data_IF_420247520076
#
_entry.id   IF_420247520076
#
_cell.length_a   1.000
_cell.length_b   1.000
_cell.length_c   1.000
_cell.angle_alpha   90.00
_cell.angle_beta   90.00
_cell.angle_gamma   90.00
#
_symmetry.space_group_name_H-M   'P 1'
#
loop_
_entity.id
_entity.type
_entity.pdbx_description
1 polymer ?
#
# COMPACT_ATOMS: atom_id res chain seq x y z
N UNK A 1 58.60 45.49 42.19
CA UNK A 1 58.34 44.67 43.57
C UNK A 1 56.97 45.33 44.11
N UNK A 2 56.21 43.94 44.60
CA UNK A 2 56.00 42.48 44.48
C UNK A 2 54.77 42.59 43.73
N UNK A 3 54.12 41.05 43.25
CA UNK A 3 54.99 40.27 42.31
C UNK A 3 53.88 39.24 41.86
N UNK A 4 53.84 38.79 40.68
CA UNK A 4 54.10 37.43 40.04
C UNK A 4 53.06 36.18 40.75
N UNK A 5 52.18 35.74 39.96
CA UNK A 5 52.82 34.35 38.51
C UNK A 5 52.05 33.04 39.24
N UNK A 6 51.59 31.99 38.67
CA UNK A 6 51.70 31.79 37.37
C UNK A 6 50.68 31.22 37.25
N UNK A 7 50.68 30.63 35.59
CA UNK A 7 49.90 29.67 34.87
C UNK A 7 50.77 28.50 35.17
N UNK A 8 50.06 27.53 34.58
CA UNK A 8 50.25 26.92 32.86
C UNK A 8 49.04 26.01 32.75
N UNK A 9 49.12 26.25 31.29
CA UNK A 9 48.18 25.15 30.44
C UNK A 9 48.18 23.79 30.39
N UNK A 10 47.54 22.97 29.48
CA UNK A 10 47.51 22.39 28.58
C UNK A 10 46.43 21.70 27.62
N UNK A 11 46.37 22.02 26.75
CA UNK A 11 46.62 21.03 25.59
C UNK A 11 45.40 20.16 25.08
N UNK A 12 44.97 20.70 23.94
CA UNK A 12 44.05 19.53 22.69
C UNK A 12 45.41 18.90 22.24
N UNK A 13 44.75 17.93 22.16
CA UNK A 13 45.51 16.80 21.20
C UNK A 13 44.30 16.18 20.48
N UNK A 14 44.18 16.62 19.06
CA UNK A 14 43.69 15.82 17.56
C UNK A 14 45.16 14.78 17.50
N UNK A 15 43.85 13.10 17.29
CA UNK A 15 44.58 12.11 16.32
C UNK A 15 43.61 11.56 15.18
N UNK A 16 43.83 11.97 14.32
CA UNK A 16 43.33 10.72 13.13
C UNK A 16 44.55 9.58 13.42
N UNK A 17 44.23 8.12 13.09
CA UNK A 17 44.72 7.54 12.50
C UNK A 17 44.09 6.26 11.57
N UNK A 18 44.59 6.66 10.53
CA UNK A 18 44.05 5.46 9.28
C UNK A 18 45.43 4.28 9.57
N UNK A 19 45.17 2.98 9.25
CA UNK A 19 46.02 1.80 9.32
C UNK A 19 45.51 1.05 8.38
N UNK A 20 45.84 0.86 6.85
CA UNK A 20 47.05 0.43 6.30
C UNK A 20 47.43 -0.64 6.33
N UNK A 21 47.01 -1.55 5.07
CA UNK A 21 47.07 -2.70 4.54
C UNK A 21 48.78 -2.96 3.74
N UNK A 22 49.10 -4.41 4.53
CA UNK A 22 50.29 -4.84 4.23
C UNK A 22 49.93 -5.99 2.88
N UNK A 23 50.92 -5.96 2.12
CA UNK A 23 50.86 -7.05 1.14
C UNK A 23 52.14 -7.68 1.39
N UNK A 24 51.70 -8.82 1.11
CA UNK A 24 53.14 -9.95 1.46
C UNK A 24 54.44 -10.49 1.39
N UNK A 25 54.47 -11.38 2.45
CA UNK A 25 56.08 -12.43 1.78
C UNK A 25 55.46 -14.08 2.01
N UNK A 26 56.31 -14.80 1.05
CA UNK A 26 55.95 -16.38 0.72
C UNK A 26 56.26 -17.47 1.99
N UNK A 27 55.66 -18.52 2.14
CA UNK A 27 55.80 -19.73 2.45
C UNK A 27 56.29 -20.30 3.46
N UNK A 28 55.38 -21.00 4.19
CA UNK A 28 55.85 -22.16 4.78
C UNK A 28 54.68 -23.36 4.96
N UNK A 29 54.21 -24.43 4.42
CA UNK A 29 53.62 -25.50 3.84
C UNK A 29 53.35 -26.62 5.79
N UNK A 30 52.83 -26.54 6.41
CA UNK A 30 52.04 -28.61 7.13
C UNK A 30 51.74 -27.86 8.15
N UNK A 31 49.88 -27.88 8.49
CA UNK A 31 49.34 -28.26 9.79
C UNK A 31 48.02 -28.66 9.09
N UNK A 32 47.32 -30.11 9.01
CA UNK A 32 46.36 -30.32 8.94
C UNK A 32 45.50 -30.42 10.29
N UNK A 33 44.29 -29.05 10.55
CA UNK A 33 43.37 -28.67 11.59
C UNK A 33 42.82 -30.47 11.55
N UNK A 34 42.71 -30.59 13.47
CA UNK A 34 41.80 -31.51 14.20
C UNK A 34 41.17 -32.17 13.66
N UNK A 35 40.00 -31.11 13.31
CA UNK A 35 39.00 -31.19 12.62
C UNK A 35 38.24 -31.73 11.18
N UNK A 36 39.67 -31.58 10.45
CA UNK A 36 39.34 -32.49 9.09
C UNK A 36 39.42 -34.15 9.73
N UNK A 37 39.82 -35.08 10.52
CA UNK A 37 40.36 -35.84 10.58
C UNK A 37 38.82 -36.49 11.48
N UNK A 38 38.45 -35.74 12.56
CA UNK A 38 37.04 -35.93 12.94
C UNK A 38 35.83 -35.94 12.15
N UNK A 39 35.91 -34.87 10.94
CA UNK A 39 34.53 -34.83 10.19
C UNK A 39 34.83 -36.48 8.75
N UNK A 40 36.23 -36.78 8.80
CA UNK A 40 36.33 -37.76 8.38
C UNK A 40 36.07 -39.11 9.15
N UNK A 41 36.28 -39.20 10.33
CA UNK A 41 35.79 -40.30 11.09
C UNK A 41 34.52 -40.33 11.07
N UNK A 42 33.19 -39.32 11.53
CA UNK A 42 31.75 -39.04 11.14
C UNK A 42 31.64 -39.67 10.13
N UNK A 43 32.09 -39.30 8.66
CA UNK A 43 31.25 -39.91 7.47
C UNK A 43 31.50 -41.21 7.50
N UNK A 44 32.93 -41.47 7.92
CA UNK A 44 33.54 -43.23 7.61
C UNK A 44 32.19 -43.85 8.63
N UNK A 45 31.89 -43.60 10.15
CA UNK A 45 31.00 -44.14 10.81
C UNK A 45 29.34 -43.97 10.36
N UNK A 46 29.16 -43.32 9.57
CA UNK A 46 27.62 -42.79 8.99
C UNK A 46 27.80 -44.09 7.61
N UNK A 47 28.86 -44.50 7.01
CA UNK A 47 28.49 -45.00 6.21
C UNK A 47 28.82 -46.61 5.79
N UNK A 48 29.54 -46.61 7.10
CA UNK A 48 29.04 -48.24 8.03
C UNK A 48 27.94 -48.47 8.65
N UNK A 49 27.36 -47.45 9.07
CA UNK A 49 25.83 -47.77 9.29
C UNK A 49 25.43 -47.89 8.31
N UNK A 50 25.43 -47.27 7.33
CA UNK A 50 24.33 -47.27 6.05
C UNK A 50 24.42 -48.86 5.53
N UNK A 51 25.56 -49.49 6.09
CA UNK A 51 26.22 -50.57 4.91
C UNK A 51 25.55 -51.81 5.65
N UNK A 52 25.53 -52.02 6.97
CA UNK A 52 24.99 -52.72 8.09
C UNK A 52 23.80 -53.01 8.81
N UNK A 53 23.22 -52.08 8.30
CA UNK A 53 21.80 -52.07 9.22
C UNK A 53 20.71 -52.73 7.56
N UNK A 54 20.31 -53.69 8.36
CA UNK A 54 18.61 -53.91 7.46
C UNK A 54 17.48 -53.19 7.69
N UNK A 55 17.32 -51.82 6.95
CA UNK A 55 16.62 -50.89 7.46
C UNK A 55 15.12 -50.79 6.59
N UNK A 56 14.18 -50.70 6.89
CA UNK A 56 12.76 -50.56 5.96
C UNK A 56 12.49 -50.11 5.23
N UNK A 57 13.01 -48.62 5.46
CA UNK A 57 13.33 -47.53 4.74
C UNK A 57 13.52 -47.47 3.08
N UNK A 58 14.53 -48.57 2.72
CA UNK A 58 15.03 -48.16 1.25
C UNK A 58 14.08 -49.67 0.04
N UNK A 59 13.08 -50.14 0.77
CA UNK A 59 12.20 -50.62 0.15
C UNK A 59 10.46 -50.08 -0.50
N UNK A 60 10.39 -48.63 0.48
CA UNK A 60 9.73 -48.00 -0.07
C UNK A 60 10.08 -46.77 -1.26
N UNK A 61 11.56 -46.65 -1.17
CA UNK A 61 11.89 -45.55 -2.28
C UNK A 61 11.73 -46.58 -3.78
N UNK A 62 12.16 -47.72 -3.74
CA UNK A 62 11.61 -48.51 -4.99
C UNK A 62 10.67 -48.42 -5.86
N UNK A 63 9.62 -48.31 -4.75
CA UNK A 63 8.53 -48.67 -5.54
C UNK A 63 7.85 -47.13 -6.02
N UNK A 64 8.05 -45.97 -5.94
CA UNK A 64 7.89 -45.05 -5.95
C UNK A 64 8.50 -44.31 -7.51
N UNK A 65 9.52 -45.46 -7.67
CA UNK A 65 10.84 -45.12 -9.01
C UNK A 65 10.41 -46.04 -10.12
N UNK A 66 9.27 -47.29 -9.57
CA UNK A 66 8.62 -47.86 -10.36
C UNK A 66 7.58 -47.24 -11.06
N UNK A 67 6.26 -46.27 -10.26
CA UNK A 67 5.35 -45.67 -10.79
C UNK A 67 5.35 -44.08 -11.70
N UNK A 68 6.65 -43.82 -11.80
CA UNK A 68 7.46 -42.79 -12.69
C UNK A 68 8.01 -42.51 -13.67
N UNK A 69 8.54 -44.49 -14.51
CA UNK A 69 9.22 -44.64 -15.23
C UNK A 69 7.92 -45.60 -16.14
N UNK A 70 6.98 -45.49 -15.78
CA UNK A 70 5.98 -45.97 -16.96
C UNK A 70 4.78 -45.75 -17.12
N UNK A 71 4.51 -44.32 -18.16
CA UNK A 71 3.98 -43.63 -19.21
C UNK A 71 4.22 -43.25 -20.05
N UNK A 72 4.85 -44.03 -21.09
CA UNK A 72 5.07 -42.98 -22.45
C UNK A 72 5.29 -44.79 -23.41
N UNK A 73 3.78 -44.87 -23.82
CA UNK A 73 4.14 -45.23 -25.61
C UNK A 73 2.47 -45.88 -25.91
N UNK A 74 1.82 -45.24 -26.85
CA UNK A 74 1.15 -45.39 -27.59
C UNK A 74 -0.50 -44.59 -27.53
N UNK A 75 -0.61 -44.17 -28.96
CA UNK A 75 -1.79 -43.25 -29.37
C UNK A 75 -3.15 -44.51 -29.10
N UNK A 76 -4.62 -43.87 -28.33
CA UNK A 76 -6.28 -44.28 -28.49
C UNK A 76 -6.65 -43.24 -29.58
N UNK A 77 -7.10 -43.86 -30.62
CA UNK A 77 -8.01 -42.74 -31.26
C UNK A 77 -9.23 -42.59 -31.03
N UNK A 78 -9.21 -40.85 -31.02
CA UNK A 78 -10.66 -40.55 -30.83
C UNK A 78 -11.42 -40.12 -29.81
N UNK A 79 -10.56 -38.78 -29.39
CA UNK A 79 -11.07 -38.06 -28.20
C UNK A 79 -10.58 -36.61 -28.59
N UNK A 80 -12.33 -36.01 -29.29
CA UNK A 80 -12.04 -34.56 -29.61
C UNK A 80 -11.99 -33.64 -28.59
N UNK A 81 -10.93 -32.54 -28.37
CA UNK A 81 -10.67 -31.71 -27.51
C UNK A 81 -11.77 -30.66 -27.25
N UNK A 82 -13.20 -31.09 -26.82
CA UNK A 82 -13.94 -30.23 -26.36
C UNK A 82 -13.24 -28.85 -25.67
N UNK A 83 -13.52 -27.35 -26.10
CA UNK A 83 -12.67 -26.50 -25.57
C UNK A 83 -14.20 -26.61 -24.11
N UNK A 84 -13.40 -26.90 -22.67
CA UNK A 84 -13.91 -26.45 -21.40
C UNK A 84 -14.71 -25.09 -21.83
N UNK A 85 -15.87 -24.95 -21.81
CA UNK A 85 -16.95 -24.74 -22.16
C UNK A 85 -16.66 -23.62 -20.62
N UNK A 86 -16.12 -21.99 -20.98
CA UNK A 86 -16.44 -21.07 -19.84
C UNK A 86 -17.10 -21.46 -18.78
N UNK A 87 -17.22 -21.86 -17.73
CA UNK A 87 -17.73 -21.44 -16.63
C UNK A 87 -18.65 -20.82 -16.41
N UNK A 88 -20.00 -20.31 -16.80
CA UNK A 88 -20.81 -19.26 -16.57
C UNK A 88 -21.05 -19.16 -15.36
N UNK A 89 -20.16 -18.40 -14.54
CA UNK A 89 -20.96 -18.05 -13.15
C UNK A 89 -22.15 -17.23 -13.21
N UNK A 90 -23.41 -17.87 -12.86
CA UNK A 90 -24.72 -16.84 -13.04
C UNK A 90 -24.29 -15.69 -12.13
N UNK A 91 -24.19 -14.56 -12.75
CA UNK A 91 -24.51 -13.52 -12.13
C UNK A 91 -25.93 -13.37 -11.01
N UNK A 92 -25.19 -13.13 -10.33
CA UNK A 92 -26.61 -12.50 -8.74
C UNK A 92 -27.28 -11.48 -9.56
N UNK A 93 -28.45 -12.10 -9.78
CA UNK A 93 -29.24 -10.55 -10.65
C UNK A 93 -30.57 -10.28 -9.18
N UNK A 94 -30.35 -11.26 -8.00
CA UNK A 94 -31.45 -10.79 -7.15
C UNK A 94 -30.89 -11.39 -5.70
N UNK A 95 -31.16 -10.42 -4.60
CA UNK A 95 -30.78 -10.87 -3.75
C UNK A 95 -32.18 -11.85 -2.65
N UNK A 96 -31.41 -12.69 -1.90
CA UNK A 96 -32.17 -13.10 -0.58
C UNK A 96 -33.53 -12.86 -0.59
N UNK A 97 -33.48 -11.04 -0.90
CA UNK A 97 -34.90 -10.44 -0.14
C UNK A 97 -35.57 -10.33 -1.25
N UNK A 98 -34.94 -10.29 -2.23
CA UNK A 98 -36.08 -10.42 -3.75
C UNK A 98 -35.43 -8.99 -4.27
N UNK A 99 -34.71 -8.37 -3.83
CA UNK A 99 -33.97 -6.84 -4.25
C UNK A 99 -33.11 -7.20 -6.08
N UNK A 100 -33.86 -6.39 -6.68
CA UNK A 100 -32.74 -6.52 -7.69
C UNK A 100 -31.55 -5.92 -8.00
N UNK A 101 -30.58 -6.19 -8.69
CA UNK A 101 -28.91 -5.36 -8.79
C UNK A 101 -29.12 -5.41 -10.31
N UNK A 102 -27.86 -4.60 -10.44
CA UNK A 102 -27.58 -4.22 -12.00
C UNK A 102 -26.65 -5.02 -12.39
N UNK A 103 -26.24 -5.77 -13.74
CA UNK A 103 -25.56 -6.90 -13.93
C UNK A 103 -24.24 -6.44 -13.89
N UNK A 104 -24.20 -5.16 -14.21
CA UNK A 104 -22.49 -5.11 -14.35
C UNK A 104 -21.82 -4.28 -13.15
N UNK A 105 -23.18 -5.12 -11.48
CA UNK A 105 -22.20 -4.63 -10.29
C UNK A 105 -21.29 -5.35 -9.81
N UNK A 106 -21.08 -6.46 -10.02
CA UNK A 106 -20.26 -7.81 -10.24
C UNK A 106 -20.36 -8.82 -11.27
N UNK A 107 -20.03 -8.53 -12.03
CA UNK A 107 -19.97 -9.85 -12.72
C UNK A 107 -19.89 -10.80 -13.45
N UNK A 108 -18.65 -11.40 -11.77
CA UNK A 108 -18.53 -12.50 -11.52
C UNK A 108 -17.19 -12.80 -10.55
N UNK A 109 -16.51 -13.33 -10.22
CA UNK A 109 -15.98 -14.43 -8.89
C UNK A 109 -14.55 -13.27 -9.00
N UNK A 110 -13.87 -13.02 -10.60
CA UNK A 110 -12.84 -11.94 -11.19
C UNK A 110 -12.91 -10.75 -10.76
N UNK A 111 -14.35 -9.91 -10.77
CA UNK A 111 -14.30 -9.04 -10.70
C UNK A 111 -14.74 -8.01 -9.39
N UNK A 112 -14.44 -6.81 -9.31
CA UNK A 112 -14.48 -5.94 -8.40
C UNK A 112 -16.24 -5.93 -8.53
N UNK A 113 -16.31 -5.20 -7.27
CA UNK A 113 -18.21 -4.55 -6.74
C UNK A 113 -17.87 -3.08 -7.07
N UNK A 114 -19.31 -2.84 -7.89
CA UNK A 114 -19.09 -1.60 -8.51
C UNK A 114 -20.51 -0.68 -8.02
N UNK A 115 -20.86 -0.87 -6.94
CA UNK A 115 -22.44 -0.86 -6.37
C UNK A 115 -21.94 0.89 -6.21
N UNK A 116 -23.64 1.50 -6.38
CA UNK A 116 -23.39 2.52 -6.08
C UNK A 116 -25.19 3.06 -5.14
N UNK A 117 -24.46 4.29 -4.35
CA UNK A 117 -25.50 4.19 -3.34
C UNK A 117 -26.38 5.22 -3.79
N UNK A 118 -27.95 4.78 -4.00
CA UNK A 118 -28.95 6.24 -4.67
C UNK A 118 -30.20 5.87 -4.02
N UNK A 119 -31.18 6.94 -4.35
CA UNK A 119 -32.97 6.92 -3.49
C UNK A 119 -33.34 5.70 -4.56
N UNK A 120 -32.31 5.58 -5.67
CA UNK A 120 -33.77 4.38 -7.14
C UNK A 120 -32.78 3.35 -6.79
N UNK A 121 -31.48 2.82 -6.42
CA UNK A 121 -31.05 1.89 -6.00
C UNK A 121 -31.06 0.84 -5.08
N UNK A 122 -30.39 -0.52 -5.12
CA UNK A 122 -30.78 -1.26 -4.40
C UNK A 122 -30.10 -0.99 -3.47
N UNK A 123 -29.23 -0.23 -2.91
CA UNK A 123 -28.37 0.30 -2.22
C UNK A 123 -28.51 2.03 -1.49
N UNK A 124 -29.83 1.96 -0.46
CA UNK A 124 -30.23 3.43 -0.41
C UNK A 124 -29.07 3.90 0.50
N UNK A 125 -29.52 5.44 0.44
CA UNK A 125 -28.47 6.20 1.40
C UNK A 125 -29.43 6.08 2.81
N UNK A 126 -29.38 5.23 4.03
CA UNK A 126 -30.21 4.87 5.23
C UNK A 126 -29.15 4.93 6.20
N UNK A 127 -29.33 5.54 7.43
CA UNK A 127 -28.63 5.88 8.53
C UNK A 127 -28.26 4.35 9.29
N UNK A 128 -27.17 4.00 9.42
CA UNK A 128 -26.55 2.77 10.35
C UNK A 128 -26.82 1.51 9.63
N UNK A 129 -26.69 1.83 7.90
CA UNK A 129 -26.77 0.71 6.80
C UNK A 129 -25.48 0.14 6.79
N UNK A 130 -24.50 1.32 6.88
CA UNK A 130 -23.34 0.77 5.87
C UNK A 130 -22.10 0.64 6.87
N UNK A 131 -21.19 -0.02 6.67
CA UNK A 131 -19.85 -0.32 7.13
C UNK A 131 -18.66 -0.13 6.25
N UNK A 132 -17.76 0.40 6.61
CA UNK A 132 -16.68 0.72 6.06
C UNK A 132 -15.13 -0.10 6.45
N UNK A 133 -14.64 -0.96 5.49
CA UNK A 133 -13.08 -1.73 5.59
C UNK A 133 -12.20 -1.04 5.72
N UNK A 134 -11.10 -0.46 6.16
CA UNK A 134 -9.71 0.42 5.79
C UNK A 134 -8.68 -0.26 6.03
N UNK A 135 -7.49 0.09 5.55
CA UNK A 135 -6.08 0.19 6.14
C UNK A 135 -5.83 1.28 5.93
N UNK A 136 -5.24 2.01 7.19
CA UNK A 136 -4.87 3.82 7.37
C UNK A 136 -3.37 3.91 6.59
N UNK A 137 -2.62 2.13 6.49
CA UNK A 137 -1.34 2.72 5.03
C UNK A 137 -2.17 3.21 3.58
N UNK A 138 -3.04 2.45 3.75
CA UNK A 138 -3.63 2.52 2.49
C UNK A 138 -4.18 3.74 1.32
N UNK A 139 -3.36 4.31 0.06
CA UNK A 139 -3.60 5.49 0.39
C UNK A 139 -4.93 5.62 -0.51
N UNK A 140 -5.79 4.53 -1.59
CA UNK A 140 -6.59 4.18 -2.04
C UNK A 140 -7.95 4.23 -0.80
N UNK A 141 -7.24 3.28 0.51
CA UNK A 141 -8.67 3.55 1.58
C UNK A 141 -9.01 4.86 2.06
N UNK A 142 -7.85 5.31 1.73
CA UNK A 142 -7.64 6.52 2.61
C UNK A 142 -8.64 7.72 2.18
N UNK A 143 -8.88 7.33 0.47
CA UNK A 143 -10.04 8.37 -0.22
C UNK A 143 -11.61 8.00 0.74
N UNK A 144 -11.52 7.26 0.43
CA UNK A 144 -13.33 7.28 1.08
C UNK A 144 -13.14 7.21 2.52
N UNK A 145 -12.06 7.11 3.51
CA UNK A 145 -12.30 7.28 5.11
C UNK A 145 -12.34 8.70 4.95
N UNK A 146 -11.16 9.51 4.04
CA UNK A 146 -11.30 10.65 3.55
C UNK A 146 -12.67 11.66 3.58
N UNK A 147 -13.58 11.07 2.95
CA UNK A 147 -14.71 11.39 2.60
C UNK A 147 -15.68 11.14 3.39
N UNK A 148 -15.81 10.37 3.85
CA UNK A 148 -16.76 9.84 5.51
C UNK A 148 -16.55 10.73 6.54
N UNK A 149 -15.01 11.28 6.76
CA UNK A 149 -14.89 12.27 7.96
C UNK A 149 -15.01 13.65 7.37
N UNK A 150 -15.14 13.74 6.04
CA UNK A 150 -14.93 15.47 5.47
C UNK A 150 -16.56 15.61 5.26
N UNK A 151 -17.25 14.24 5.03
CA UNK A 151 -18.81 14.54 4.71
C UNK A 151 -19.60 14.28 6.22
N UNK A 152 -18.94 14.25 7.38
CA UNK A 152 -19.10 13.72 8.62
C UNK A 152 -20.51 12.76 8.27
N UNK A 153 -20.11 11.56 7.66
CA UNK A 153 -20.67 10.35 7.37
C UNK A 153 -20.90 9.66 8.55
N UNK A 154 -19.82 9.28 9.43
CA UNK A 154 -19.68 8.63 10.69
C UNK A 154 -20.51 9.12 11.70
N UNK A 155 -21.03 10.42 11.56
CA UNK A 155 -21.85 11.05 12.51
C UNK A 155 -23.64 10.81 12.17
N UNK A 156 -23.82 11.15 11.06
CA UNK A 156 -25.19 11.36 10.42
C UNK A 156 -25.34 10.38 9.68
N UNK A 157 -24.69 9.66 8.77
CA UNK A 157 -25.03 8.54 7.89
C UNK A 157 -24.66 7.16 9.19
N UNK A 158 -23.79 7.36 10.25
CA UNK A 158 -23.49 6.20 11.02
C UNK A 158 -22.42 4.86 10.30
N UNK A 159 -21.93 5.92 9.64
CA UNK A 159 -20.77 4.68 8.25
C UNK A 159 -19.64 4.40 9.82
N UNK A 160 -20.09 3.36 10.22
CA UNK A 160 -18.67 2.89 11.21
C UNK A 160 -17.24 2.47 10.61
N UNK A 161 -16.48 2.50 10.78
CA UNK A 161 -15.18 1.56 10.28
C UNK A 161 -14.48 0.04 10.83
N UNK A 162 -13.86 -0.70 10.13
CA UNK A 162 -13.27 -1.72 10.64
C UNK A 162 -12.23 -1.35 10.31
N UNK A 163 -10.54 -1.83 10.94
CA UNK A 163 -9.30 -1.28 10.56
C UNK A 163 -8.34 -2.59 10.72
N UNK A 164 -8.21 -2.54 9.07
CA UNK A 164 -6.89 -4.06 9.45
C UNK A 164 -5.84 -3.40 10.00
N UNK A 165 -4.85 -4.68 10.32
CA UNK A 165 -3.46 -4.62 10.68
C UNK A 165 -2.52 -3.97 9.29
N UNK A 166 -1.39 -3.03 9.91
CA UNK A 166 -0.71 -2.56 8.82
C UNK A 166 0.27 -4.16 7.92
N UNK A 167 0.59 -4.75 9.14
CA UNK A 167 1.52 -5.99 9.07
C UNK A 167 1.25 -7.33 10.30
N UNK A 168 1.44 -8.54 9.98
CA UNK A 168 1.77 -9.28 8.88
C UNK A 168 0.15 -8.96 7.88
N UNK A 169 0.79 -9.67 6.77
CA UNK A 169 -0.72 -10.07 5.82
C UNK A 169 -0.77 -10.98 5.45
N UNK A 170 -0.12 -12.51 6.04
CA UNK A 170 0.41 -13.29 6.36
C UNK A 170 1.95 -14.39 5.57
N UNK A 171 2.35 -15.45 6.32
CA UNK A 171 3.48 -15.73 5.96
C UNK A 171 3.71 -16.18 4.29
N UNK A 172 4.57 -16.11 3.66
CA UNK A 172 4.76 -16.47 2.02
C UNK A 172 4.64 -18.15 1.86
N UNK A 173 4.45 -19.20 3.03
CA UNK A 173 4.59 -20.20 2.89
C UNK A 173 3.25 -20.86 3.16
N UNK A 174 2.27 -20.50 3.40
CA UNK A 174 0.53 -20.66 3.05
C UNK A 174 0.35 -20.55 1.54
N UNK A 175 -0.52 -21.96 0.85
CA UNK A 175 -1.28 -21.88 -0.61
C UNK A 175 -2.75 -20.99 -0.66
N UNK A 176 -2.78 -20.74 0.55
CA UNK A 176 -3.50 -19.37 0.18
C UNK A 176 -3.59 -18.22 0.88
N UNK A 177 -3.28 -17.12 0.33
CA UNK A 177 -2.88 -15.81 0.84
C UNK A 177 -4.45 -15.33 1.60
N UNK A 178 -4.39 -15.04 2.73
CA UNK A 178 -5.90 -14.61 3.41
C UNK A 178 -5.73 -13.20 3.14
N UNK A 179 -4.74 -12.35 2.83
CA UNK A 179 -4.58 -10.75 2.36
C UNK A 179 -4.46 -10.56 4.25
N UNK A 180 -5.25 -9.17 4.34
CA UNK A 180 -5.19 -8.29 5.49
C UNK A 180 -6.03 -8.95 6.74
N UNK A 181 -5.34 -8.87 7.63
CA UNK A 181 -5.91 -9.10 9.03
C UNK A 181 -6.44 -8.09 9.94
N UNK A 182 -7.56 -8.24 10.90
CA UNK A 182 -7.96 -7.67 11.99
C UNK A 182 -6.62 -7.74 12.78
N UNK A 183 -7.28 -7.15 14.12
CA UNK A 183 -6.73 -7.48 15.82
C UNK A 183 -7.65 -9.01 15.73
N UNK A 184 -7.38 -9.68 16.73
CA UNK A 184 -8.32 -11.15 17.32
C UNK A 184 -7.80 -11.49 18.12
N UNK A 185 -9.09 -11.92 18.54
CA UNK A 185 -8.50 -12.59 20.09
C UNK A 185 -7.60 -13.80 20.67
N UNK A 186 -7.55 -14.63 18.80
CA UNK A 186 -6.76 -15.81 19.01
C UNK A 186 -5.55 -15.35 18.58
N UNK A 187 -4.75 -14.46 18.64
CA UNK A 187 -3.45 -13.99 17.84
C UNK A 187 -2.57 -13.30 19.36
N UNK A 188 -3.40 -13.60 20.53
CA UNK A 188 -2.65 -13.19 21.63
C UNK A 188 -1.32 -13.93 21.91
N UNK A 189 -1.26 -15.05 21.51
CA UNK A 189 -0.82 -16.00 22.13
C UNK A 189 0.94 -16.18 20.72
N UNK A 190 0.47 -15.52 19.89
CA UNK A 190 1.41 -15.36 18.52
C UNK A 190 2.26 -14.53 18.81
N UNK A 191 3.64 -14.78 18.42
CA UNK A 191 5.19 -13.91 18.07
C UNK A 191 4.56 -12.35 17.80
N UNK A 192 4.28 -11.62 18.27
CA UNK A 192 3.72 -10.32 17.93
C UNK A 192 2.10 -9.94 17.68
N UNK A 193 1.91 -11.04 18.46
CA UNK A 193 -0.01 -10.91 18.15
C UNK A 193 -0.52 -10.28 19.14
N UNK A 194 -0.21 -9.63 19.91
CA UNK A 194 -0.60 -7.99 20.37
C UNK A 194 -1.47 -7.46 19.09
N UNK A 195 -2.68 -7.00 20.12
CA UNK A 195 -3.33 -6.02 19.18
C UNK A 195 -2.50 -5.03 19.29
N UNK A 196 -2.67 -4.84 17.15
CA UNK A 196 -1.97 -3.67 16.56
C UNK A 196 -2.60 -2.26 16.60
N UNK A 197 -2.12 -0.80 17.81
CA UNK A 197 -3.00 0.17 18.03
C UNK A 197 -2.92 1.10 16.35
N UNK A 198 -4.04 1.36 16.49
CA UNK A 198 -4.73 1.74 15.20
C UNK A 198 -5.58 0.81 14.17
N UNK A 199 -5.46 -0.12 14.55
CA UNK A 199 -6.33 -1.59 13.88
C UNK A 199 -7.45 -2.07 14.80
N UNK A 200 -8.15 -2.16 14.68
CA UNK A 200 -9.18 -2.83 15.29
C UNK A 200 -9.86 -4.28 14.99
N UNK A 201 -10.55 -4.66 15.94
CA UNK A 201 -11.49 -6.29 15.74
C UNK A 201 -12.38 -5.64 14.50
N UNK A 202 -12.10 -6.50 13.38
CA UNK A 202 -13.52 -6.84 12.79
C UNK A 202 -15.17 -6.47 13.51
N UNK A 203 -15.61 -5.43 13.77
CA UNK A 203 -16.54 -5.04 14.06
C UNK A 203 -18.03 -5.35 13.80
N UNK A 204 -18.15 -6.72 12.53
CA UNK A 204 -19.11 -7.09 12.23
C UNK A 204 -19.54 -8.13 12.69
N UNK A 205 -18.33 -8.85 11.51
CA UNK A 205 -18.43 -10.73 11.80
C UNK A 205 -17.32 -11.38 12.83
N UNK A 206 -16.54 -10.31 13.63
CA UNK A 206 -15.11 -10.80 14.36
C UNK A 206 -14.12 -11.49 13.44
N UNK A 207 -14.53 -11.41 11.64
CA UNK A 207 -13.64 -11.91 10.92
C UNK A 207 -11.79 -11.38 11.37
N UNK A 208 -10.72 -12.82 10.82
CA UNK A 208 -9.61 -12.52 11.02
C UNK A 208 -8.96 -11.62 9.76
N UNK A 209 -9.73 -12.40 8.65
CA UNK A 209 -8.90 -11.63 7.46
C UNK A 209 -10.08 -11.25 6.78
N UNK A 210 -9.76 -10.31 5.76
CA UNK A 210 -10.19 -9.80 4.18
C UNK A 210 -11.08 -10.97 3.45
N UNK A 211 -10.21 -11.94 3.52
CA UNK A 211 -10.78 -12.59 2.52
C UNK A 211 -12.07 -13.15 3.05
N UNK A 212 -12.01 -13.20 4.46
CA UNK A 212 -13.38 -13.74 4.44
C UNK A 212 -14.82 -13.14 4.21
N UNK A 213 -14.34 -11.94 4.58
CA UNK A 213 -15.40 -10.67 4.58
C UNK A 213 -15.43 -10.57 2.65
N UNK A 214 -15.01 -10.55 1.90
CA UNK A 214 -14.97 -11.19 0.27
C UNK A 214 -16.09 -12.49 0.22
N UNK A 215 -14.99 -13.79 0.77
CA UNK A 215 -16.51 -14.91 0.58
C UNK A 215 -17.77 -14.67 1.26
N UNK A 216 -18.03 -13.96 1.86
CA UNK A 216 -19.26 -13.43 2.45
C UNK A 216 -20.41 -12.80 1.35
N UNK A 217 -19.53 -12.00 0.91
CA UNK A 217 -20.33 -11.23 -0.47
C UNK A 217 -20.36 -11.99 -1.79
N UNK A 218 -19.20 -12.90 -1.92
CA UNK A 218 -19.39 -14.31 -3.00
C UNK A 218 -18.10 -15.22 -2.73
N UNK A 219 -19.13 -16.42 -2.13
CA UNK A 219 -18.46 -17.38 -1.85
C UNK A 219 -17.09 -18.17 -3.14
N UNK A 220 -17.46 -17.56 -4.28
CA UNK A 220 -16.26 -18.12 -5.48
C UNK A 220 -14.92 -16.93 -5.48
N UNK A 221 -14.78 -16.11 -5.05
CA UNK A 221 -14.18 -14.87 -5.86
C UNK A 221 -13.07 -15.04 -5.52
N UNK A 222 -12.37 -14.97 -6.54
CA UNK A 222 -11.20 -14.88 -6.74
C UNK A 222 -9.70 -13.42 -7.06
N UNK A 223 -10.71 -12.66 -7.19
CA UNK A 223 -9.87 -11.36 -7.24
C UNK A 223 -8.92 -10.81 -5.98
N UNK A 224 -8.43 -9.74 -5.73
CA UNK A 224 -7.75 -9.25 -4.73
C UNK A 224 -8.66 -9.05 -3.70
N UNK A 225 -8.00 -9.28 -2.41
CA UNK A 225 -8.88 -8.91 -1.35
C UNK A 225 -8.37 -7.17 -0.93
N UNK A 226 -8.84 -6.30 -1.35
CA UNK A 226 -8.28 -4.95 -1.34
C UNK A 226 -8.83 -4.42 -0.08
N UNK A 227 -8.47 -2.50 0.10
CA UNK A 227 -9.09 -1.94 0.98
C UNK A 227 -9.40 -0.57 -0.06
N UNK A 228 -10.38 0.02 -0.01
CA UNK A 228 -11.68 0.12 0.73
C UNK A 228 -12.26 -0.83 0.45
N UNK A 229 -13.18 -1.52 1.23
CA UNK A 229 -14.73 -2.33 1.22
C UNK A 229 -15.83 -1.26 1.74
N UNK A 230 -16.69 -1.09 1.17
CA UNK A 230 -18.11 -0.51 1.70
C UNK A 230 -18.78 -1.69 1.85
N UNK A 231 -19.29 -2.07 2.74
CA UNK A 231 -20.37 -3.33 3.36
C UNK A 231 -21.31 -3.20 3.40
N UNK A 232 -22.91 -3.41 2.97
CA UNK A 232 -24.04 -3.33 3.18
C UNK A 232 -24.43 -4.60 4.26
N UNK A 233 -24.85 -3.59 5.42
CA UNK A 233 -25.42 -4.48 6.48
C UNK A 233 -26.80 -5.51 6.33
N UNK A 234 -27.51 -4.28 5.43
CA UNK A 234 -29.25 -4.90 4.77
C UNK A 234 -28.96 -6.06 3.89
N UNK A 235 -27.83 -5.81 2.88
CA UNK A 235 -28.01 -7.09 2.10
C UNK A 235 -27.30 -7.85 1.89
N UNK A 236 -26.38 -7.72 3.10
CA UNK A 236 -25.32 -8.77 3.45
C UNK A 236 -24.35 -8.74 2.27
N UNK A 237 -23.77 -7.76 1.55
CA UNK A 237 -23.02 -7.96 0.92
C UNK A 237 -21.92 -6.50 0.63
N UNK A 238 -20.52 -6.67 -0.34
CA UNK A 238 -19.97 -5.84 -0.49
C UNK A 238 -21.10 -4.49 -1.66
N UNK A 239 -20.79 -3.40 -1.09
CA UNK A 239 -21.89 -2.46 -2.53
C UNK A 239 -20.33 -2.18 -3.35
N UNK A 240 -19.36 -1.73 -2.91
CA UNK A 240 -18.32 -1.27 -3.87
C UNK A 240 -16.89 -1.24 -2.67
N UNK A 241 -15.75 -1.38 -3.73
CA UNK A 241 -14.34 -1.55 -3.83
C UNK A 241 -13.75 -1.09 -4.27
N UNK A 242 -14.14 -0.40 -5.31
CA UNK A 242 -13.26 0.70 -6.07
C UNK A 242 -13.17 2.59 -5.29
N UNK A 243 -11.97 2.33 -4.99
CA UNK A 243 -11.50 4.14 -3.80
C UNK A 243 -11.98 5.04 -4.96
N UNK A 244 -11.60 5.29 -6.38
CA UNK A 244 -12.58 6.10 -7.13
C UNK A 244 -13.76 6.57 -7.32
N UNK A 245 -14.23 5.40 -7.35
CA UNK A 245 -16.00 5.59 -6.90
C UNK A 245 -16.34 5.70 -6.11
N UNK A 246 -15.92 5.30 -5.05
CA UNK A 246 -16.53 5.42 -3.55
C UNK A 246 -16.07 7.08 -3.43
N UNK A 247 -15.36 7.84 -4.16
CA UNK A 247 -14.58 8.95 -3.39
C UNK A 247 -15.85 10.07 -4.05
N UNK A 248 -16.26 9.53 -5.28
CA UNK A 248 -17.35 10.23 -6.04
C UNK A 248 -18.74 9.66 -5.23
N UNK A 249 -19.33 8.34 -5.26
CA UNK A 249 -20.06 8.36 -4.80
C UNK A 249 -20.34 8.91 -3.10
N UNK A 250 -19.81 8.65 -2.27
CA UNK A 250 -19.92 9.33 -0.61
C UNK A 250 -19.71 10.83 -1.07
N UNK A 251 -19.34 11.51 -2.12
CA UNK A 251 -19.60 13.10 -2.08
C UNK A 251 -20.57 14.08 -1.86
N UNK A 252 -22.09 12.86 -2.52
CA UNK A 252 -23.22 13.06 -2.49
C UNK A 252 -24.62 12.40 -1.85
N UNK A 253 -24.39 11.12 -1.73
CA UNK A 253 -24.73 9.84 -1.65
C UNK A 253 -25.49 10.27 -0.58
N UNK A 254 -25.12 10.11 0.40
CA UNK A 254 -26.11 10.78 1.97
C UNK A 254 -26.62 12.09 1.93
N UNK A 255 -26.02 13.36 1.06
CA UNK A 255 -27.17 14.26 1.41
C UNK A 255 -28.00 14.90 2.16
N UNK A 256 -28.91 14.06 1.58
CA UNK A 256 -30.55 13.57 2.42
C UNK A 256 -30.47 13.64 3.81
N UNK A 257 -29.65 13.21 4.83
CA UNK A 257 -29.38 12.90 5.58
C UNK A 257 -28.89 13.46 6.77
N UNK A 258 -27.88 15.11 5.70
CA UNK A 258 -26.89 15.88 6.18
C UNK A 258 -27.53 16.83 6.79
N UNK A 259 -26.92 17.43 7.66
CA UNK A 259 -27.37 19.34 7.73
C UNK A 259 -26.48 20.04 6.50
N UNK A 260 -27.11 21.07 6.16
CA UNK A 260 -27.18 21.90 5.14
C UNK A 260 -25.44 22.42 4.73
N UNK A 261 -25.04 22.73 5.73
CA UNK A 261 -24.08 23.54 5.79
C UNK A 261 -23.03 22.08 5.53
N UNK A 262 -23.12 20.82 5.50
CA UNK A 262 -22.33 19.54 5.44
C UNK A 262 -22.89 19.43 3.98
N UNK A 263 -23.87 18.88 3.55
CA UNK A 263 -24.74 18.81 2.02
C UNK A 263 -23.94 19.59 1.11
N UNK A 264 -24.00 21.05 1.55
CA UNK A 264 -23.17 22.18 0.45
C UNK A 264 -21.47 21.43 0.15
N UNK A 265 -21.33 20.74 1.22
CA UNK A 265 -19.94 20.19 0.78
C UNK A 265 -19.72 19.44 -0.71
N UNK A 266 -18.81 20.18 -1.74
CA UNK A 266 -18.87 19.54 -3.07
C UNK A 266 -17.03 19.83 -3.44
N UNK A 267 -16.64 18.26 -3.27
CA UNK A 267 -15.09 18.21 -3.90
C UNK A 267 -15.32 17.87 -5.65
N UNK A 268 -16.41 18.09 -5.85
CA UNK A 268 -16.73 17.47 -7.51
C UNK A 268 -17.54 18.64 -8.62
N UNK A 269 -17.05 20.05 -7.67
CA UNK A 269 -18.25 20.89 -8.63
C UNK A 269 -18.05 21.18 -9.94
N UNK A 270 -19.42 21.41 -10.52
CA UNK A 270 -19.99 21.80 -11.83
C UNK A 270 -18.70 22.51 -12.98
N UNK A 271 -18.17 23.62 -11.67
CA UNK A 271 -17.32 25.09 -12.84
C UNK A 271 -16.02 24.03 -12.86
N UNK A 272 -15.56 22.79 -12.03
CA UNK A 272 -14.09 22.08 -12.07
C UNK A 272 -14.32 20.83 -12.87
N UNK A 273 -15.61 20.35 -13.79
CA UNK A 273 -15.62 19.29 -13.77
C UNK A 273 -14.66 18.87 -14.88
N UNK A 274 -14.87 19.61 -15.95
CA UNK A 274 -13.39 19.34 -16.77
C UNK A 274 -12.35 19.47 -16.87
N UNK A 275 -11.65 20.12 -15.76
CA UNK A 275 -10.16 20.31 -15.59
C UNK A 275 -10.07 19.09 -14.09
N UNK A 276 -10.98 18.51 -13.03
CA UNK A 276 -10.88 17.50 -12.66
C UNK A 276 -10.79 15.84 -13.16
N UNK A 277 -11.42 15.90 -14.39
CA UNK A 277 -11.70 15.11 -15.22
C UNK A 277 -10.33 14.95 -16.24
N UNK A 278 -9.63 15.89 -16.70
CA UNK A 278 -8.54 16.02 -17.25
C UNK A 278 -7.67 15.51 -16.32
N UNK A 279 -7.67 16.39 -15.18
CA UNK A 279 -6.14 16.46 -14.48
C UNK A 279 -6.12 14.40 -13.25
N UNK A 280 -7.24 14.10 -13.00
CA UNK A 280 -6.99 12.59 -12.73
C UNK A 280 -7.09 11.69 -13.45
N UNK A 281 -6.88 11.62 -14.83
CA UNK A 281 -6.35 10.17 -15.76
C UNK A 281 -5.35 10.54 -15.51
N UNK A 282 -4.00 11.57 -15.26
CA UNK A 282 -2.48 11.71 -15.36
C UNK A 282 -2.18 11.75 -13.79
N UNK A 283 -2.94 12.20 -13.46
CA UNK A 283 -2.52 11.99 -11.41
C UNK A 283 -2.96 10.53 -10.82
N UNK A 284 -3.77 10.02 -11.43
CA UNK A 284 -4.17 8.38 -11.25
C UNK A 284 -2.91 7.48 -12.21
N UNK A 285 -2.47 8.26 -13.26
CA UNK A 285 -1.96 6.60 -14.45
C UNK A 285 -0.44 7.27 -13.38
N UNK A 286 -0.13 8.59 -13.55
CA UNK A 286 1.82 8.85 -13.91
C UNK A 286 2.25 9.14 -12.15
N UNK A 287 1.26 9.85 -10.97
CA UNK A 287 1.51 10.11 -9.85
C UNK A 287 1.00 9.12 -8.82
N UNK A 288 -0.09 8.46 -8.81
CA UNK A 288 -0.76 7.63 -7.94
C UNK A 288 -0.50 6.01 -7.96
N UNK A 289 -0.61 6.05 -9.18
CA UNK A 289 -0.07 4.54 -9.93
C UNK A 289 1.49 4.56 -9.80
N UNK A 290 2.08 5.56 -10.64
CA UNK A 290 3.20 5.84 -11.12
C UNK A 290 4.60 5.46 -9.96
N UNK A 291 4.08 5.72 -8.33
CA UNK A 291 5.36 5.59 -7.87
C UNK A 291 5.20 3.56 -7.40
N UNK A 292 4.25 3.37 -7.61
CA UNK A 292 4.15 2.06 -7.50
C UNK A 292 4.60 1.28 -8.67
N UNK A 293 4.61 1.43 -9.83
CA UNK A 293 5.60 1.49 -11.00
C UNK A 293 6.86 1.20 -11.10
N UNK A 294 7.45 1.90 -10.36
CA UNK A 294 8.68 2.42 -10.30
C UNK A 294 9.27 1.62 -8.87
N UNK A 295 8.23 1.44 -7.65
CA UNK A 295 8.68 0.74 -7.05
C UNK A 295 8.69 -0.34 -6.95
N UNK A 296 8.21 -1.27 -7.67
CA UNK A 296 7.51 -2.56 -7.74
C UNK A 296 8.33 -3.33 -9.03
N UNK A 297 9.50 -2.53 -9.87
CA UNK A 297 10.06 -2.69 -11.05
C UNK A 297 10.73 -4.12 -10.61
N UNK A 298 10.74 -4.96 -10.89
CA UNK A 298 11.99 -6.19 -11.28
C UNK A 298 13.44 -6.04 -11.68
N UNK A 299 13.29 -4.63 -13.05
CA UNK A 299 14.82 -4.96 -12.94
C UNK A 299 15.13 -3.00 -13.19
N UNK A 300 16.05 -2.89 -13.84
CA UNK A 300 17.10 -1.61 -14.29
C UNK A 300 15.65 -0.89 -15.10
N UNK A 301 15.62 -1.64 -15.88
CA UNK A 301 14.67 -0.89 -17.02
C UNK A 301 13.84 -0.63 -16.75
N UNK A 302 12.74 -1.62 -16.43
CA UNK A 302 11.26 -1.46 -16.09
C UNK A 302 11.57 0.13 -15.07
N UNK A 303 12.44 0.10 -13.57
CA UNK A 303 12.14 1.27 -13.34
C UNK A 303 12.37 2.52 -13.60
N UNK A 304 13.94 2.50 -14.60
CA UNK A 304 14.08 3.94 -15.60
C UNK A 304 12.47 4.39 -16.13
N UNK A 305 11.93 3.46 -16.99
CA UNK A 305 11.02 3.45 -17.67
C UNK A 305 9.75 4.50 -16.83
N UNK A 306 9.81 3.97 -15.39
CA UNK A 306 8.56 4.24 -14.78
C UNK A 306 8.65 5.55 -14.14
N UNK A 307 10.21 5.67 -13.42
CA UNK A 307 10.37 6.68 -12.12
C UNK A 307 10.08 8.42 -12.78
N UNK A 308 10.65 8.45 -14.17
CA UNK A 308 10.28 9.41 -14.59
C UNK A 308 9.00 10.52 -14.53
N UNK A 309 8.09 9.65 -14.55
CA UNK A 309 6.92 10.12 -14.61
C UNK A 309 6.13 10.86 -13.58
N UNK A 310 6.29 10.13 -12.24
CA UNK A 310 5.98 11.12 -11.05
C UNK A 310 6.69 12.10 -11.21
N UNK A 311 7.74 12.40 -11.50
CA UNK A 311 8.37 13.97 -11.02
C UNK A 311 7.81 14.67 -12.01
N UNK A 312 7.78 14.17 -13.26
CA UNK A 312 6.96 14.86 -14.28
C UNK A 312 5.42 15.61 -14.26
N UNK A 313 4.85 14.60 -13.49
CA UNK A 313 3.36 14.98 -12.69
C UNK A 313 3.73 15.95 -11.62
N UNK A 314 4.40 16.11 -10.68
CA UNK A 314 5.16 16.53 -9.25
C UNK A 314 5.18 17.69 -9.89
N UNK A 315 6.01 17.92 -11.30
CA UNK A 315 6.20 19.18 -11.20
C UNK A 315 4.62 20.06 -12.50
N UNK A 316 4.84 19.79 -12.88
CA UNK A 316 3.03 20.09 -13.26
C UNK A 316 1.94 20.63 -12.19
N UNK A 317 1.59 19.58 -11.55
CA UNK A 317 0.94 19.79 -10.44
C UNK A 317 2.03 21.24 -9.99
N UNK A 318 2.94 21.23 -9.03
CA UNK A 318 3.56 22.42 -8.78
C UNK A 318 3.42 23.54 -9.69
N UNK A 319 3.09 23.54 -11.03
CA UNK A 319 2.57 24.79 -12.05
C UNK A 319 1.75 24.96 -11.76
N UNK A 320 0.33 23.66 -11.75
CA UNK A 320 -0.50 24.48 -11.72
C UNK A 320 -0.96 25.43 -10.52
N UNK A 321 -0.93 24.23 -9.20
CA UNK A 321 -0.80 24.83 -7.97
C UNK A 321 -0.86 26.44 -7.81
N UNK A 322 0.88 26.60 -8.15
CA UNK A 322 1.03 28.15 -8.42
C UNK A 322 -0.05 29.06 -9.24
N UNK A 323 -0.17 28.69 -10.41
CA UNK A 323 -1.29 29.28 -11.17
C UNK A 323 -2.64 29.61 -10.80
N UNK A 324 -3.22 28.64 -9.80
CA UNK A 324 -4.31 28.81 -9.20
C UNK A 324 -4.24 29.88 -8.35
N UNK A 325 -3.12 30.08 -7.73
CA UNK A 325 -3.07 30.96 -6.60
C UNK A 325 -3.68 30.59 -5.12
N UNK A 326 -3.35 29.25 -5.06
CA UNK A 326 -4.06 28.25 -3.39
C UNK A 326 -5.53 28.92 -2.96
N UNK A 327 -5.70 28.44 -2.08
CA UNK A 327 -4.94 27.43 -0.69
C UNK A 327 -4.68 25.94 -1.52
N UNK A 328 -5.96 25.48 -2.38
CA UNK A 328 -5.82 24.21 -2.84
C UNK A 328 -5.58 24.32 -4.60
N UNK A 329 -5.17 22.80 -4.95
CA UNK A 329 -4.77 23.30 -6.24
C UNK A 329 -5.46 23.66 -7.41
N UNK A 330 -6.52 24.02 -7.28
CA UNK A 330 -7.44 24.46 -8.49
C UNK A 330 -7.97 25.64 -7.70
N UNK A 331 -7.20 26.16 -6.74
CA UNK A 331 -7.68 27.62 -6.08
C UNK A 331 -8.27 27.52 -4.79
N UNK A 332 -9.65 28.73 -5.24
CA UNK A 332 -10.20 28.61 -4.01
C UNK A 332 -10.66 27.59 -3.03
N UNK A 333 -11.46 26.15 -4.16
CA UNK A 333 -12.65 25.72 -3.42
C UNK A 333 -11.54 24.37 -3.49
N UNK A 334 -11.41 23.24 -2.36
CA UNK A 334 -10.69 21.98 -2.33
C UNK A 334 -11.47 21.69 -3.66
N UNK A 335 -11.14 20.16 -3.75
CA UNK A 335 -11.49 19.70 -5.34
C UNK A 335 -11.02 18.35 -4.92
N UNK A 336 -12.01 16.86 -5.33
CA UNK A 336 -11.15 15.75 -5.54
C UNK A 336 -9.90 15.84 -5.50
N UNK A 337 -9.22 16.39 -6.43
CA UNK A 337 -7.48 16.11 -6.84
C UNK A 337 -7.01 16.02 -5.61
N UNK A 338 -7.13 17.26 -4.87
CA UNK A 338 -6.46 17.50 -3.29
C UNK A 338 -6.68 16.22 -2.87
N UNK A 339 -7.89 15.61 -2.81
CA UNK A 339 -7.97 14.32 -1.83
C UNK A 339 -7.07 12.78 -2.76
N UNK A 340 -6.93 12.91 -3.93
CA UNK A 340 -6.24 11.89 -4.28
C UNK A 340 -4.52 12.07 -4.68
N UNK A 341 -4.32 13.23 -4.67
CA UNK A 341 -2.98 14.21 -4.45
C UNK A 341 -2.67 13.65 -3.10
N UNK A 342 -3.19 14.42 -2.04
CA UNK A 342 -2.84 14.57 -0.43
C UNK A 342 -2.47 12.78 -0.17
N UNK A 343 -3.44 11.71 -0.50
CA UNK A 343 -3.17 10.37 -0.20
C UNK A 343 -1.72 10.21 -0.58
N UNK A 344 -1.61 10.29 -2.14
CA UNK A 344 0.01 10.15 -2.15
C UNK A 344 1.29 11.15 -1.72
N UNK A 345 1.25 12.06 -2.09
CA UNK A 345 1.86 13.30 -1.38
C UNK A 345 2.52 12.97 0.13
N UNK A 346 1.50 12.78 1.34
CA UNK A 346 1.60 12.69 2.42
C UNK A 346 2.66 10.72 2.77
N UNK A 347 2.17 10.36 1.73
CA UNK A 347 3.43 9.26 2.00
C UNK A 347 4.94 9.31 1.01
N UNK A 348 4.88 10.24 0.64
CA UNK A 348 6.01 10.44 -0.95
C UNK A 348 7.58 10.17 -0.05
N UNK A 349 7.31 11.38 0.92
CA UNK A 349 8.88 11.13 1.49
C UNK A 349 8.88 10.34 2.70
N UNK A 350 7.56 10.21 3.20
CA UNK A 350 7.74 9.08 4.54
C UNK A 350 7.99 7.42 4.03
N UNK A 351 7.76 7.63 2.61
CA UNK A 351 8.00 5.96 1.76
C UNK A 351 8.46 5.80 0.94
N UNK A 352 7.84 6.43 0.18
CA UNK A 352 8.01 6.67 -1.67
C UNK A 352 9.69 6.87 -2.28
N UNK A 353 10.00 7.51 -1.37
CA UNK A 353 11.50 8.07 -1.56
C UNK A 353 12.35 7.37 -1.29
N UNK A 354 11.64 6.53 0.12
CA UNK A 354 13.24 5.48 0.18
C UNK A 354 12.72 4.26 -0.61
N UNK A 355 11.48 3.67 -0.21
CA UNK A 355 11.09 2.41 -0.09
C UNK A 355 10.59 1.97 -1.91
N UNK A 356 10.21 3.15 -2.64
CA UNK A 356 9.68 3.12 -4.01
C UNK A 356 11.16 3.45 -4.90
N UNK A 357 12.45 4.12 -3.91
CA UNK A 357 13.03 4.33 -4.63
C UNK A 357 13.00 6.20 -5.79
N UNK A 358 11.79 6.38 -5.58
CA UNK A 358 11.57 8.03 -6.12
C UNK A 358 12.25 8.67 -5.62
N UNK A 359 13.10 9.11 -6.01
CA UNK A 359 14.91 10.12 -4.97
C UNK A 359 15.23 10.92 -5.95
N UNK A 360 14.57 11.58 -6.98
CA UNK A 360 15.12 12.34 -7.99
C UNK A 360 14.90 13.96 -6.80
N UNK A 361 14.03 13.97 -5.97
CA UNK A 361 13.64 14.83 -5.17
C UNK A 361 12.42 14.58 -4.31
N UNK A 362 12.85 15.19 -3.23
CA UNK A 362 11.84 14.89 -1.94
C UNK A 362 10.48 16.51 -1.94
N UNK A 363 9.48 15.83 -1.88
CA UNK A 363 8.32 17.21 -1.91
C UNK A 363 8.83 18.03 -0.61
N UNK A 364 9.69 18.18 0.28
CA UNK A 364 9.68 19.44 1.30
C UNK A 364 11.08 19.76 0.77
N UNK A 365 11.43 19.77 0.22
CA UNK A 365 13.08 20.33 -0.60
C UNK A 365 12.48 20.59 -1.66
N UNK A 366 11.89 19.96 -2.99
CA UNK A 366 12.10 20.61 -4.40
C UNK A 366 11.00 20.56 -4.95
N UNK A 367 9.44 21.00 -4.31
CA UNK A 367 8.96 21.23 -4.36
C UNK A 367 7.59 21.99 -3.10
N UNK A 368 8.13 23.32 -3.13
CA UNK A 368 7.91 24.32 -2.32
C UNK A 368 6.42 24.88 -2.35
N UNK A 369 6.18 24.82 -3.79
CA UNK A 369 3.89 25.13 -3.28
C UNK A 369 3.50 23.50 -2.76
N UNK A 370 3.59 23.04 -2.93
CA UNK A 370 2.99 20.95 -3.09
C UNK A 370 3.41 21.43 -1.50
N UNK A 371 4.62 21.45 -0.86
CA UNK A 371 5.16 21.12 0.31
C UNK A 371 4.34 21.92 1.06
N UNK A 372 3.97 23.75 0.83
CA UNK A 372 3.33 24.40 1.71
C UNK A 372 1.55 24.17 1.77
N UNK A 373 1.44 23.52 0.72
CA UNK A 373 -0.26 22.90 0.12
C UNK A 373 -0.18 21.58 1.08
N UNK A 374 0.35 21.07 1.35
CA UNK A 374 0.68 19.42 2.39
C UNK A 374 0.47 19.87 3.40
N UNK A 375 1.51 20.55 3.73
CA UNK A 375 1.44 21.02 5.45
C UNK A 375 -0.03 21.72 5.85
N UNK A 376 -0.51 22.44 4.72
CA UNK A 376 -1.95 23.22 4.81
C UNK A 376 -3.13 22.26 5.38
N UNK A 377 -2.86 21.37 4.09
CA UNK A 377 -3.80 19.97 4.05
C UNK A 377 -3.84 18.91 5.49
N UNK A 378 -2.92 19.02 5.90
CA UNK A 378 -2.46 17.84 7.13
C UNK A 378 -3.09 19.05 8.09
N UNK A 379 -2.54 20.34 8.37
CA UNK A 379 -2.80 20.68 9.37
C UNK A 379 -4.16 21.52 10.32
N UNK A 380 -4.59 22.16 8.83
CA UNK A 380 -5.73 22.82 9.27
C UNK A 380 -7.23 22.20 8.94
N UNK A 381 -7.50 20.98 7.89
CA UNK A 381 -8.10 20.05 7.82
C UNK A 381 -7.97 19.00 8.39
N UNK A 382 -8.87 18.51 9.67
CA UNK A 382 -9.27 17.43 10.43
C UNK A 382 -9.59 16.59 10.03
N UNK A 383 -10.07 16.31 8.85
CA UNK A 383 -10.39 15.04 7.96
C UNK A 383 -9.03 14.45 7.28
N UNK A 384 -8.38 15.35 6.79
CA UNK A 384 -7.35 14.62 6.70
C UNK A 384 -5.84 14.43 7.68
N UNK A 385 -5.86 14.91 8.81
CA UNK A 385 -5.45 14.70 9.54
C UNK A 385 -5.73 13.13 10.44
N UNK A 386 -6.68 13.29 10.50
CA UNK A 386 -7.30 12.09 11.73
C UNK A 386 -7.22 10.88 10.59
N UNK A 387 -7.62 10.76 8.84
CA UNK A 387 -7.46 9.87 8.16
C UNK A 387 -5.82 9.36 7.97
N UNK A 388 -4.89 9.87 8.46
CA UNK A 388 -3.43 9.47 8.20
C UNK A 388 -2.82 9.11 9.74
N UNK A 389 -1.95 7.91 9.46
CA UNK A 389 -1.59 7.31 10.70
C UNK A 389 0.05 6.82 10.16
N UNK A 390 1.03 7.90 10.45
CA UNK A 390 2.56 7.46 9.70
C UNK A 390 3.01 6.34 10.46
N UNK A 391 2.37 5.78 11.07
CA UNK A 391 2.80 4.29 11.71
C UNK A 391 2.73 3.15 11.01
N UNK A 392 1.10 3.06 10.80
CA UNK A 392 0.45 2.14 9.88
C UNK A 392 0.94 2.21 8.28
N UNK A 393 1.57 3.76 7.99
CA UNK A 393 1.77 3.93 6.44
C UNK A 393 3.65 3.04 6.60
N UNK A 394 4.22 3.46 7.07
CA UNK A 394 5.70 3.47 6.98
C UNK A 394 5.40 1.68 7.28
N UNK A 395 5.09 1.07 8.17
CA UNK A 395 5.12 -0.35 8.73
C UNK A 395 4.53 -0.93 7.50
N UNK A 396 3.37 -0.86 6.77
CA UNK A 396 3.13 -1.52 5.80
C UNK A 396 3.65 -1.55 4.65
N UNK A 397 4.36 -0.54 4.37
CA UNK A 397 5.03 -0.71 2.79
C UNK A 397 6.26 -1.19 3.45
N UNK A 398 6.95 -1.15 4.33
CA UNK A 398 8.31 -1.87 4.66
C UNK A 398 8.42 -3.40 5.56
N UNK A 399 7.11 -3.52 5.96
CA UNK A 399 7.34 -5.20 6.63
C UNK A 399 6.31 -6.06 5.73
N UNK A 400 5.69 -5.62 4.57
CA UNK A 400 5.02 -6.79 3.89
C UNK A 400 5.60 -6.19 2.89
N UNK A 401 6.43 -5.64 1.90
CA UNK A 401 6.60 -5.93 1.20
C UNK A 401 8.02 -6.24 0.85
N UNK A 402 8.59 -8.02 1.23
CA UNK A 402 9.63 -8.37 1.27
C UNK A 402 10.26 -8.52 -0.02
N UNK A 403 9.87 -8.46 -1.20
CA UNK A 403 10.45 -8.29 -2.34
C UNK A 403 11.50 -7.50 -2.47
N UNK A 404 10.82 -6.19 -1.69
CA UNK A 404 12.01 -4.45 -1.63
C UNK A 404 12.43 -4.58 -0.24
N UNK A 405 12.18 -5.06 0.39
CA UNK A 405 12.71 -4.99 1.85
C UNK A 405 13.08 -6.03 2.40
N UNK A 406 13.78 -6.89 2.34
CA UNK A 406 13.89 -8.44 3.12
C UNK A 406 13.59 -8.75 4.44
N UNK A 407 14.62 -7.39 4.96
CA UNK A 407 14.41 -7.30 6.42
C UNK A 407 13.63 -6.26 7.66
N UNK A 408 12.92 -6.36 6.56
CA UNK A 408 11.35 -5.59 6.98
C UNK A 408 11.45 -4.48 8.08
N UNK A 409 12.52 -3.94 8.07
CA UNK A 409 13.06 -2.73 9.10
C UNK A 409 12.42 -1.68 8.37
N UNK A 410 12.19 -1.00 9.33
CA UNK A 410 10.89 0.14 9.08
C UNK A 410 11.98 1.69 9.39
N UNK A 411 12.14 2.76 8.70
CA UNK A 411 13.14 3.63 8.51
C UNK A 411 12.82 4.84 9.80
N UNK A 412 13.52 4.89 10.65
CA UNK A 412 12.86 6.57 11.63
C UNK A 412 12.61 7.70 10.71
N UNK A 413 13.60 7.78 9.89
CA UNK A 413 12.52 9.09 9.24
C UNK A 413 12.10 8.64 8.04
N UNK A 414 11.71 9.94 7.44
CA UNK A 414 11.82 11.56 7.76
C UNK A 414 11.40 12.16 9.04
N UNK A 415 11.92 12.88 9.89
CA UNK A 415 11.77 13.40 11.09
C UNK A 415 11.79 15.15 10.55
N UNK A 416 10.55 15.56 10.74
CA UNK A 416 9.03 15.49 10.98
C UNK A 416 8.26 14.47 10.32
N UNK A 417 7.72 13.29 10.54
CA UNK A 417 6.55 13.08 8.89
C UNK A 417 6.53 13.99 7.92
N UNK A 418 5.87 14.89 9.26
CA UNK A 418 5.03 16.26 8.15
C UNK A 418 5.71 17.29 8.85
N UNK A 419 6.36 18.62 8.54
CA UNK A 419 6.65 19.96 8.93
C UNK A 419 5.60 20.67 9.56
N UNK A 420 5.78 21.60 10.64
CA UNK A 420 4.78 22.32 11.28
C UNK A 420 4.87 23.59 10.40
N UNK A 421 3.69 24.56 10.50
CA UNK A 421 3.37 25.67 9.99
C UNK A 421 3.96 25.83 8.38
N UNK A 422 3.23 26.85 8.24
CA UNK A 422 2.73 26.99 5.90
C UNK A 422 3.07 28.41 5.93
N UNK A 423 3.23 28.99 4.65
CA UNK A 423 2.90 30.37 4.27
C UNK A 423 1.48 30.49 3.95
N UNK A 424 1.16 31.40 4.87
CA UNK A 424 -0.16 31.86 4.45
C UNK A 424 -0.38 32.99 3.02
N UNK A 425 0.32 33.62 2.58
CA UNK A 425 0.55 34.21 1.84
C UNK A 425 0.93 33.34 0.79
N UNK A 426 0.26 32.87 -0.28
CA UNK A 426 0.93 31.71 -1.51
C UNK A 426 1.64 32.68 -2.13
N UNK A 427 1.32 33.70 -2.54
CA UNK A 427 2.10 34.20 -3.89
C UNK A 427 3.69 35.12 -2.69
N UNK A 428 4.06 34.38 -1.73
CA UNK A 428 5.74 33.98 -1.53
C UNK A 428 5.70 33.18 -1.52
N UNK A 429 4.87 32.13 -2.02
CA UNK A 429 6.21 30.69 -2.25
C UNK A 429 6.70 30.75 -3.76
N UNK A 430 7.70 30.06 -4.06
CA UNK A 430 8.34 30.17 -5.15
C UNK A 430 8.07 28.40 -6.02
N UNK A 431 8.01 28.33 -6.89
CA UNK A 431 8.03 27.11 -7.42
C UNK A 431 9.32 26.68 -7.74
N UNK A 432 9.29 25.08 -7.10
CA UNK A 432 9.78 24.44 -7.30
C UNK A 432 9.69 23.51 -8.65
N UNK A 433 10.52 22.24 -8.40
CA UNK A 433 10.84 21.02 -9.64
C UNK A 433 11.98 20.42 -9.86
N UNK A 434 11.80 19.45 -10.73
CA UNK A 434 13.03 18.69 -11.18
C UNK A 434 13.28 18.89 -12.14
N UNK A 435 14.49 19.84 -12.67
CA UNK A 435 15.23 20.36 -13.82
C UNK A 435 16.05 19.23 -14.56
N UNK A 436 15.78 17.73 -14.50
CA UNK A 436 16.80 16.82 -15.25
C UNK A 436 15.55 16.92 -16.64
N UNK A 437 16.77 16.99 -17.66
CA UNK A 437 16.12 17.12 -19.16
C UNK A 437 15.01 16.44 -19.39
N UNK A 438 15.18 14.95 -18.85
CA UNK A 438 14.34 13.73 -19.36
C UNK A 438 12.73 13.83 -18.38
N UNK A 439 13.08 14.22 -17.64
CA UNK A 439 11.51 14.54 -16.54
C UNK A 439 11.30 15.74 -17.16
N UNK A 440 11.82 16.73 -17.67
CA UNK A 440 11.19 18.41 -18.07
C UNK A 440 10.54 17.84 -19.90
N UNK A 441 10.96 16.63 -20.15
CA UNK A 441 10.45 16.16 -21.39
C UNK A 441 9.34 15.29 -21.19
N UNK A 442 8.93 14.38 -20.14
CA UNK A 442 7.74 14.17 -19.52
C UNK A 442 6.73 14.97 -19.36
N UNK A 443 7.10 15.96 -18.91
CA UNK A 443 6.13 16.96 -18.05
C UNK A 443 5.44 17.64 -19.49
N UNK A 444 6.68 18.00 -20.60
CA UNK A 444 5.79 18.49 -22.50
C UNK A 444 4.82 17.53 -22.60
N UNK A 445 5.33 16.46 -22.34
CA UNK A 445 4.17 14.74 -23.60
C UNK A 445 2.84 14.82 -22.53
N UNK A 446 2.98 15.33 -20.93
CA UNK A 446 1.67 15.10 -20.40
C UNK A 446 0.89 16.53 -20.78
N UNK A 447 0.83 17.27 -21.90
CA UNK A 447 0.78 18.46 -21.95
C UNK A 447 0.85 19.53 -20.94
#
# INVERSE_FOLDING_TARGET
MPHAAARPAAKTKTCQQQHAIPRHRERDTSYVPLYTILVTLAIAVLAAWLTTSSNPMLSRLNEVTRIVRGVHTNPLPGATVTATAARSYPTMTTFKDGTKVPSDWHKGPEDSFHGKISADGPFKPEKDRYHLYIGLFCPFAHRANFQRLYKQLDKYAGIEVSIVKPYPKDFPDTPSYPGWRFNHPDEAQEPGGADYEGATKDKLFGSRYMNQIYFKADPGYKGKYSVPVLWDKKLETIVNNESDELLRDLNTAFDSLLPDDVAQLDLYPKELHKQIDSMEKWVQAHLNTGVYKAGFAKDQQGYDANVLQPFAALNKLEKIAQQSGGPYILGKQMSEIDVRVFATLIRFDTVYVQHFKCNLGMIRYKYPILNNWLKHMYWDHDAYKNSTNFRHIKENYTKSHYDVNPHAITPWGPYPDIEKGYEKDWSKVERGGIDMPEVLQWEKKMG
#
